data_IF_702500863496
#
_entry.id   IF_702500863496
#
_cell.length_a   1.000
_cell.length_b   1.000
_cell.length_c   1.000
_cell.angle_alpha   90.00
_cell.angle_beta   90.00
_cell.angle_gamma   90.00
#
_symmetry.space_group_name_H-M   'P 1'
#
loop_
_entity.id
_entity.type
_entity.pdbx_description
1 polymer ?
#
# COMPACT_ATOMS: atom_id res chain seq x y z
N UNK A 1 6.87 -1.64 19.33
CA UNK A 1 4.91 -1.68 18.54
C UNK A 1 4.32 -0.92 20.19
N UNK A 2 3.47 -0.17 20.43
CA UNK A 2 2.79 0.56 21.40
C UNK A 2 1.51 -0.16 21.22
N UNK A 3 1.53 -0.47 22.43
CA UNK A 3 0.18 -1.12 23.04
C UNK A 3 -1.36 -0.63 23.28
N UNK A 4 -1.77 -1.09 22.79
CA UNK A 4 -3.65 0.17 22.49
C UNK A 4 -3.78 0.40 23.46
N UNK A 5 -3.36 -0.74 24.84
CA UNK A 5 -3.92 0.13 26.45
C UNK A 5 -3.13 1.76 26.58
N UNK A 6 -1.79 2.01 26.10
CA UNK A 6 -1.09 2.98 26.81
C UNK A 6 -1.11 4.03 25.73
N UNK A 7 -1.78 4.38 24.38
CA UNK A 7 -2.55 5.08 23.19
C UNK A 7 -3.97 5.77 23.67
N UNK A 8 -4.58 4.04 24.66
CA UNK A 8 -5.87 4.97 25.33
C UNK A 8 -5.55 5.49 26.83
N UNK A 9 -4.76 5.28 27.52
CA UNK A 9 -4.56 5.66 28.92
C UNK A 9 -3.75 7.10 28.85
N UNK A 10 -3.11 7.79 27.57
CA UNK A 10 -2.60 9.02 27.45
C UNK A 10 -3.69 10.13 26.84
N UNK A 11 -3.78 10.96 27.37
CA UNK A 11 -5.07 11.78 27.29
C UNK A 11 -4.38 13.01 26.08
N UNK A 12 -3.00 12.97 25.97
CA UNK A 12 -2.14 13.22 24.94
C UNK A 12 -1.75 12.93 23.45
N UNK A 13 -2.21 11.42 23.54
CA UNK A 13 -1.97 10.57 22.30
C UNK A 13 -3.20 10.45 21.59
N UNK A 14 -4.67 10.93 22.49
CA UNK A 14 -5.77 11.02 21.95
C UNK A 14 -5.83 12.35 21.14
N UNK A 15 -5.76 13.34 21.87
CA UNK A 15 -5.60 14.36 21.17
C UNK A 15 -4.78 14.71 20.23
N UNK A 16 -3.49 14.18 19.81
CA UNK A 16 -2.75 13.88 18.94
C UNK A 16 -3.57 13.08 17.93
N UNK A 17 -4.45 12.43 18.42
CA UNK A 17 -4.83 11.57 16.95
C UNK A 17 -6.00 12.22 16.64
N UNK A 18 -6.48 13.07 17.15
CA UNK A 18 -7.71 14.01 16.61
C UNK A 18 -7.08 15.07 16.05
N UNK A 19 -6.30 15.66 16.50
CA UNK A 19 -5.78 16.79 15.52
C UNK A 19 -4.66 16.25 14.25
N UNK A 20 -4.66 15.06 14.18
CA UNK A 20 -3.53 14.54 13.11
C UNK A 20 -4.33 14.08 12.44
N UNK A 21 -6.15 13.62 12.88
CA UNK A 21 -7.06 13.39 11.52
C UNK A 21 -7.79 14.50 11.44
N UNK A 22 -7.45 16.54 11.65
CA UNK A 22 -7.87 17.27 11.28
C UNK A 22 -6.32 17.37 10.41
N UNK A 23 -5.82 17.14 10.34
CA UNK A 23 -4.29 17.92 9.35
C UNK A 23 -3.47 19.14 10.15
N UNK A 24 -3.62 18.93 11.60
CA UNK A 24 -2.85 20.07 12.28
C UNK A 24 -1.43 19.53 12.20
N UNK A 25 -0.48 20.69 12.14
CA UNK A 25 0.92 20.40 12.42
C UNK A 25 0.91 20.03 13.91
N UNK A 26 1.84 18.87 14.13
CA UNK A 26 2.12 19.03 15.48
C UNK A 26 3.46 19.05 16.10
N UNK A 27 4.20 20.02 16.66
CA UNK A 27 4.94 20.50 16.77
C UNK A 27 6.16 21.05 17.95
N UNK A 28 7.20 21.02 18.50
CA UNK A 28 7.29 21.13 19.51
C UNK A 28 8.91 20.98 20.38
N UNK A 29 9.43 21.09 21.78
CA UNK A 29 10.17 20.19 22.31
C UNK A 29 9.71 19.10 22.78
N UNK A 30 10.26 18.11 23.04
CA UNK A 30 10.26 16.98 24.15
C UNK A 30 9.90 17.49 25.73
N UNK A 31 10.35 18.54 26.05
CA UNK A 31 10.56 18.82 27.22
C UNK A 31 9.56 19.09 27.66
N UNK A 32 8.34 19.71 26.64
CA UNK A 32 7.48 20.65 26.85
C UNK A 32 6.19 19.59 26.58
N UNK A 33 6.54 18.19 26.46
CA UNK A 33 5.65 16.92 26.07
C UNK A 33 5.36 16.43 27.87
N UNK A 34 4.39 15.62 28.02
CA UNK A 34 4.50 14.83 29.43
C UNK A 34 3.97 13.63 28.69
N UNK A 35 3.92 12.57 29.80
CA UNK A 35 2.83 11.05 29.98
C UNK A 35 3.64 10.32 28.94
N UNK A 36 3.84 9.38 27.99
CA UNK A 36 4.40 8.30 27.25
C UNK A 36 4.71 9.03 26.57
N UNK A 37 4.53 9.58 25.56
CA UNK A 37 5.37 10.15 24.31
C UNK A 37 6.67 11.06 25.16
N UNK A 38 6.77 11.87 26.23
CA UNK A 38 8.22 12.61 26.62
C UNK A 38 9.23 11.36 26.79
N UNK A 39 8.31 10.33 27.31
CA UNK A 39 9.51 8.82 27.90
C UNK A 39 10.01 8.27 26.81
N UNK A 40 9.28 8.31 25.84
CA UNK A 40 9.37 7.87 24.91
C UNK A 40 10.46 8.38 23.55
N UNK A 41 10.44 9.91 23.71
CA UNK A 41 10.82 10.66 23.37
C UNK A 41 12.25 10.86 23.71
N UNK A 42 12.60 11.13 24.76
CA UNK A 42 13.85 11.45 25.79
C UNK A 42 14.24 10.19 25.58
N UNK A 43 13.93 8.65 25.75
CA UNK A 43 14.79 8.10 25.47
C UNK A 43 15.15 7.71 24.50
N UNK A 44 14.53 8.29 22.65
CA UNK A 44 15.05 8.43 21.75
C UNK A 44 16.25 9.65 21.47
N UNK A 45 16.17 10.06 22.24
CA UNK A 45 17.43 10.88 22.50
C UNK A 45 16.78 12.67 21.53
N UNK A 46 15.30 12.58 21.09
CA UNK A 46 14.76 13.32 20.40
C UNK A 46 14.26 14.83 21.31
N UNK A 47 15.04 16.46 21.01
CA UNK A 47 14.70 17.59 21.53
C UNK A 47 14.09 17.87 20.79
N UNK A 48 13.70 18.10 19.37
CA UNK A 48 12.39 18.78 19.08
C UNK A 48 12.10 18.33 17.87
N UNK A 49 10.61 18.10 17.40
CA UNK A 49 10.30 18.05 16.36
C UNK A 49 9.43 18.09 15.52
N UNK A 50 9.14 18.17 14.61
CA UNK A 50 7.41 18.05 13.70
C UNK A 50 7.23 17.42 12.93
N UNK A 51 6.00 17.45 13.03
CA UNK A 51 5.38 16.37 12.64
C UNK A 51 4.27 16.73 11.77
N UNK A 52 3.73 16.40 10.75
CA UNK A 52 2.71 16.99 9.42
C UNK A 52 1.57 15.53 8.97
N UNK A 53 0.40 15.54 9.00
CA UNK A 53 0.30 14.46 8.27
C UNK A 53 -0.11 14.19 6.98
N UNK A 54 0.17 12.96 6.51
CA UNK A 54 -0.28 12.77 4.46
C UNK A 54 -1.26 11.86 4.41
N UNK A 55 -2.18 12.80 3.82
CA UNK A 55 -3.69 12.31 3.64
C UNK A 55 -3.42 11.84 2.37
N UNK A 56 -4.22 10.88 1.57
CA UNK A 56 -4.69 10.15 0.63
C UNK A 56 -5.76 10.15 0.17
N UNK A 57 -6.66 10.04 -0.54
CA UNK A 57 -7.92 10.24 -0.97
C UNK A 57 -8.92 10.59 0.38
N UNK A 58 -8.75 11.70 1.11
CA UNK A 58 -9.29 11.90 1.75
C UNK A 58 -9.12 11.32 3.39
N UNK A 59 -8.09 10.13 3.05
CA UNK A 59 -7.96 9.51 5.02
C UNK A 59 -6.63 9.60 5.13
N UNK A 60 -6.34 9.56 6.34
CA UNK A 60 -5.00 9.52 6.55
C UNK A 60 -4.41 8.52 6.48
N UNK A 61 -2.97 8.10 5.97
CA UNK A 61 -2.22 7.35 5.65
C UNK A 61 -1.60 7.16 6.42
N UNK A 62 -1.11 8.38 7.20
CA UNK A 62 0.23 8.07 8.33
C UNK A 62 0.63 9.57 8.35
N UNK A 63 2.07 9.59 9.16
CA UNK A 63 2.95 11.30 9.53
C UNK A 63 3.94 11.21 9.04
N UNK A 64 4.29 12.66 8.24
CA UNK A 64 5.56 12.37 7.92
C UNK A 64 6.25 13.55 9.28
N UNK A 65 7.42 12.87 9.98
CA UNK A 65 8.01 13.79 11.24
C UNK A 65 9.64 14.26 10.60
N UNK A 66 9.94 15.29 11.32
CA UNK A 66 11.24 15.27 11.26
C UNK A 66 11.92 15.58 12.78
N UNK A 67 12.75 15.22 13.34
CA UNK A 67 13.59 15.09 14.62
C UNK A 67 14.65 15.72 14.41
N UNK A 68 14.86 16.57 15.74
CA UNK A 68 16.46 16.75 15.92
C UNK A 68 16.69 16.54 17.39
N UNK A 69 17.60 15.36 17.50
CA UNK A 69 18.03 15.08 18.68
C UNK A 69 19.58 15.44 18.75
N UNK A 70 20.04 16.40 18.49
CA UNK A 70 21.11 17.15 18.81
C UNK A 70 21.03 18.92 19.28
N UNK A 71 20.05 19.45 18.70
CA UNK A 71 19.61 20.53 19.25
C UNK A 71 18.51 20.72 19.96
N UNK A 72 18.09 21.52 20.67
CA UNK A 72 16.68 22.16 20.83
C UNK A 72 16.85 23.50 20.40
N UNK A 73 15.37 23.17 19.24
CA UNK A 73 15.68 23.98 17.99
C UNK A 73 14.24 24.53 17.84
N UNK A 74 13.89 25.78 17.92
CA UNK A 74 12.64 25.94 17.17
C UNK A 74 12.58 25.71 15.63
N UNK A 75 11.18 25.20 15.52
CA UNK A 75 11.06 25.44 13.81
C UNK A 75 10.43 26.79 13.09
N UNK A 76 11.06 26.56 11.91
CA UNK A 76 10.74 28.35 11.69
C UNK A 76 8.88 27.96 10.55
N UNK A 77 8.30 28.76 10.53
CA UNK A 77 6.69 28.85 9.79
C UNK A 77 7.19 28.43 8.32
N UNK A 78 8.58 28.29 7.47
CA UNK A 78 9.00 28.29 6.44
C UNK A 78 9.31 26.78 6.67
N UNK A 79 10.05 26.30 7.75
CA UNK A 79 10.25 24.96 7.49
C UNK A 79 8.95 24.19 7.94
N UNK A 80 7.64 24.68 8.66
CA UNK A 80 6.36 23.94 8.47
C UNK A 80 5.65 23.99 7.15
N UNK A 81 5.82 24.82 6.60
CA UNK A 81 5.27 25.20 5.20
C UNK A 81 5.47 24.20 4.22
N UNK A 82 7.12 23.97 4.49
CA UNK A 82 8.00 22.80 3.56
C UNK A 82 7.55 21.74 3.82
N UNK A 83 7.50 20.90 4.83
CA UNK A 83 7.47 20.01 5.39
C UNK A 83 5.96 19.11 5.13
N UNK A 84 5.01 20.58 4.87
CA UNK A 84 3.55 20.30 4.63
C UNK A 84 3.62 20.20 2.81
N UNK A 85 4.34 20.82 2.31
CA UNK A 85 4.10 20.39 1.02
C UNK A 85 4.58 19.38 0.35
N UNK A 86 5.57 19.09 1.34
CA UNK A 86 6.37 16.99 0.99
C UNK A 86 5.09 16.91 1.12
N UNK A 87 4.45 16.73 2.43
CA UNK A 87 3.42 15.72 2.81
C UNK A 87 2.25 15.78 1.52
N UNK A 88 1.70 16.85 1.45
CA UNK A 88 0.77 16.49 -0.07
C UNK A 88 1.62 16.13 -1.10
N UNK A 89 2.73 16.45 -1.92
CA UNK A 89 3.51 15.97 -2.57
C UNK A 89 3.26 14.48 -2.50
N UNK A 90 3.27 13.88 -1.36
CA UNK A 90 3.89 12.45 -1.08
C UNK A 90 1.97 12.18 -1.01
N UNK A 91 0.99 12.37 -0.25
CA UNK A 91 -0.54 11.92 -0.78
C UNK A 91 -0.84 11.82 -2.70
N UNK A 92 -0.24 13.11 -3.11
CA UNK A 92 -0.57 13.05 -4.15
C UNK A 92 0.22 11.74 -5.24
N UNK A 93 1.62 11.63 -4.89
CA UNK A 93 2.13 10.62 -5.43
C UNK A 93 1.66 9.06 -5.15
N UNK A 94 1.07 8.64 -3.54
CA UNK A 94 0.57 7.60 -3.61
C UNK A 94 -1.30 7.40 -4.29
N UNK A 95 -1.89 8.76 -4.74
CA UNK A 95 -3.08 8.45 -5.08
C UNK A 95 -2.49 8.08 -6.70
N UNK A 96 -1.40 8.85 -7.22
CA UNK A 96 -1.23 8.44 -8.98
C UNK A 96 -1.03 6.93 -8.85
N UNK A 97 -0.07 6.48 -8.01
CA UNK A 97 0.08 5.31 -7.78
C UNK A 97 -0.62 3.95 -7.53
N UNK A 98 -1.76 4.21 -7.14
CA UNK A 98 -2.76 3.64 -7.12
C UNK A 98 -3.83 3.98 -7.95
N UNK A 99 -3.71 4.86 -8.71
CA UNK A 99 -4.81 5.19 -9.90
C UNK A 99 -4.15 4.35 -11.09
N UNK A 100 -2.76 4.06 -11.27
CA UNK A 100 -1.93 3.66 -12.30
C UNK A 100 -2.28 1.75 -12.32
N UNK A 101 -2.43 1.78 -11.11
CA UNK A 101 -1.86 0.55 -11.20
C UNK A 101 -3.85 -0.59 -11.46
N UNK A 102 -4.28 0.64 -10.82
CA UNK A 102 -5.93 0.15 -11.47
C UNK A 102 -5.90 0.50 -13.11
N UNK A 103 -5.76 1.33 -13.54
CA UNK A 103 -5.66 1.49 -14.86
C UNK A 103 -5.14 0.38 -15.87
N UNK A 104 -3.79 -0.18 -14.99
CA UNK A 104 -2.93 -1.25 -15.74
C UNK A 104 -3.55 -2.25 -15.74
N UNK A 105 -4.22 -2.83 -14.90
CA UNK A 105 -5.22 -3.84 -14.16
C UNK A 105 -6.13 -4.28 -15.46
N UNK A 106 -6.77 -2.55 -14.96
CA UNK A 106 -8.40 -2.65 -16.62
C UNK A 106 -8.11 -2.93 -17.87
N UNK A 107 -6.87 -2.00 -18.11
CA UNK A 107 -6.50 -2.28 -19.77
C UNK A 107 -5.93 -3.42 -20.05
N UNK A 108 -5.30 -4.46 -18.60
CA UNK A 108 -4.90 -5.59 -19.05
C UNK A 108 -6.16 -6.61 -19.50
N UNK A 109 -6.95 -6.54 -18.23
CA UNK A 109 -8.82 -7.49 -18.69
C UNK A 109 -9.09 -7.08 -19.75
N UNK A 110 -9.08 -5.91 -20.44
CA UNK A 110 -10.03 -5.58 -21.19
C UNK A 110 -9.67 -5.94 -22.78
N UNK A 111 -7.62 -6.07 -22.60
CA UNK A 111 -7.27 -6.56 -23.71
C UNK A 111 -7.46 -8.09 -23.73
N UNK A 112 -7.06 -8.81 -22.64
CA UNK A 112 -7.38 -10.44 -22.77
C UNK A 112 -8.84 -10.54 -22.90
N UNK A 113 -9.61 -9.83 -22.73
CA UNK A 113 -11.69 -10.30 -22.88
C UNK A 113 -11.74 -10.00 -24.70
N UNK A 114 -10.82 -9.07 -24.87
CA UNK A 114 -11.03 -7.94 -26.66
C UNK A 114 -10.27 -9.13 -27.11
N UNK A 115 -9.13 -10.14 -26.94
CA UNK A 115 -8.52 -11.11 -27.64
C UNK A 115 -9.42 -12.53 -28.42
N UNK A 116 -9.28 -12.08 -29.74
CA UNK A 116 -9.38 -13.01 -30.84
C UNK A 116 -9.05 -14.11 -30.44
N UNK A 117 -7.66 -14.30 -30.04
CA UNK A 117 -6.54 -15.89 -29.91
C UNK A 117 -7.15 -16.04 -28.77
N UNK A 118 -7.45 -17.66 -28.51
CA UNK A 118 -7.44 -18.46 -27.11
C UNK A 118 -6.22 -18.19 -26.06
N UNK A 119 -5.69 -17.10 -25.02
CA UNK A 119 -4.86 -16.51 -24.34
C UNK A 119 -4.88 -17.71 -22.55
N UNK A 120 -4.78 -18.33 -22.31
CA UNK A 120 -4.06 -19.23 -21.14
C UNK A 120 -3.26 -18.47 -19.92
N UNK A 121 -3.11 -18.32 -18.73
CA UNK A 121 -1.95 -18.06 -18.16
C UNK A 121 -2.40 -19.09 -17.02
N UNK A 122 -0.78 -19.87 -16.64
CA UNK A 122 -0.99 -20.66 -15.91
C UNK A 122 0.36 -19.94 -14.74
N UNK A 123 -0.07 -20.60 -13.33
CA UNK A 123 1.60 -20.22 -12.14
C UNK A 123 2.39 -21.03 -12.58
N UNK A 124 3.36 -21.35 -11.74
CA UNK A 124 4.58 -21.63 -11.53
C UNK A 124 4.27 -23.50 -11.39
N UNK A 125 2.88 -23.43 -10.98
CA UNK A 125 2.87 -25.08 -10.28
C UNK A 125 1.68 -25.88 -11.71
N UNK A 126 1.61 -24.89 -13.14
CA UNK A 126 0.46 -25.08 -14.19
C UNK A 126 -0.58 -25.21 -13.71
N UNK A 127 -0.98 -24.38 -12.88
CA UNK A 127 -2.64 -24.12 -12.54
C UNK A 127 -2.78 -22.89 -13.31
N UNK A 128 -3.93 -22.92 -14.07
CA UNK A 128 -5.02 -21.63 -14.47
C UNK A 128 -4.92 -20.91 -14.12
N UNK A 129 -4.55 -19.90 -13.85
CA UNK A 129 -4.63 -18.62 -13.16
C UNK A 129 -5.71 -17.32 -14.18
N UNK A 130 -5.84 -17.41 -15.74
CA UNK A 130 -6.77 -17.03 -16.21
C UNK A 130 -6.71 -17.42 -17.49
N UNK A 131 -7.78 -17.03 -17.89
CA UNK A 131 -8.97 -18.01 -18.88
C UNK A 131 -9.84 -17.16 -19.91
N UNK A 132 -9.43 -16.32 -20.91
CA UNK A 132 -10.11 -15.62 -21.83
C UNK A 132 -11.24 -16.21 -22.32
N UNK A 133 -11.89 -15.29 -23.08
CA UNK A 133 -13.51 -15.77 -23.85
C UNK A 133 -13.03 -16.58 -24.90
N UNK A 134 -11.98 -16.06 -25.54
CA UNK A 134 -11.34 -16.82 -27.01
C UNK A 134 -11.12 -18.25 -26.76
N UNK A 135 -10.66 -18.60 -25.50
CA UNK A 135 -10.03 -19.70 -24.99
C UNK A 135 -11.82 -20.73 -24.34
N UNK A 136 -12.37 -19.85 -23.80
CA UNK A 136 -13.71 -20.25 -23.35
C UNK A 136 -14.25 -21.13 -24.48
N UNK A 137 -14.57 -20.63 -25.77
CA UNK A 137 -15.01 -20.53 -27.30
C UNK A 137 -14.40 -21.81 -27.85
N UNK A 138 -12.90 -21.71 -27.75
CA UNK A 138 -12.06 -23.02 -28.26
C UNK A 138 -12.13 -24.03 -27.56
N UNK A 139 -11.91 -23.75 -26.31
CA UNK A 139 -11.80 -25.07 -25.35
C UNK A 139 -13.20 -25.80 -24.97
N UNK A 140 -14.25 -24.60 -24.90
CA UNK A 140 -15.43 -25.41 -24.50
C UNK A 140 -15.73 -25.73 -22.62
N UNK A 141 -14.47 -24.75 -21.88
CA UNK A 141 -14.62 -24.38 -20.64
C UNK A 141 -15.09 -23.29 -20.42
N UNK A 142 -15.60 -23.24 -19.25
CA UNK A 142 -16.25 -21.89 -18.79
C UNK A 142 -14.90 -21.17 -17.68
N UNK A 143 -14.50 -19.98 -17.86
CA UNK A 143 -13.68 -19.60 -17.13
C UNK A 143 -13.56 -19.75 -15.45
N UNK A 144 -14.94 -19.24 -14.89
CA UNK A 144 -15.23 -19.96 -13.61
C UNK A 144 -15.04 -21.60 -13.00
N UNK A 145 -15.03 -22.36 -14.16
CA UNK A 145 -15.25 -23.83 -13.99
C UNK A 145 -13.47 -24.43 -14.06
N UNK A 146 -12.95 -23.33 -14.77
CA UNK A 146 -11.05 -23.88 -15.04
C UNK A 146 -10.09 -23.50 -13.86
N UNK A 147 -10.17 -22.35 -13.77
CA UNK A 147 -9.74 -21.69 -12.70
C UNK A 147 -9.10 -22.58 -11.53
N UNK A 148 -7.81 -22.45 -11.46
CA UNK A 148 -7.44 -23.45 -10.77
C UNK A 148 -6.99 -25.28 -10.47
N UNK A 149 -7.50 -25.61 -11.80
CA UNK A 149 -7.28 -26.44 -12.14
C UNK A 149 -5.23 -26.47 -13.19
N UNK A 150 -5.28 -27.71 -12.90
CA UNK A 150 -4.04 -28.03 -13.33
C UNK A 150 -4.58 -27.76 -15.55
N UNK A 151 -3.37 -27.11 -16.18
CA UNK A 151 -3.35 -26.93 -17.24
C UNK A 151 -3.28 -28.21 -18.42
N UNK A 152 -2.29 -29.44 -17.52
CA UNK A 152 -1.91 -30.50 -18.74
C UNK A 152 -3.72 -31.57 -18.40
N UNK A 153 -4.20 -31.49 -17.36
CA UNK A 153 -5.09 -32.44 -16.98
C UNK A 153 -6.57 -32.18 -17.72
N UNK A 154 -6.63 -30.86 -17.75
CA UNK A 154 -7.74 -30.50 -18.61
C UNK A 154 -8.06 -29.61 -20.01
N UNK A 155 -7.16 -28.85 -20.31
CA UNK A 155 -6.70 -28.42 -21.86
C UNK A 155 -5.69 -29.34 -22.52
N UNK A 156 -4.29 -29.83 -22.17
CA UNK A 156 -3.84 -30.58 -23.41
C UNK A 156 -3.98 -32.04 -23.32
N UNK A 157 -3.88 -32.59 -24.10
CA UNK A 157 -5.13 -34.02 -24.73
C UNK A 157 -3.71 -34.63 -24.45
N UNK A 158 -4.58 -35.89 -23.67
CA UNK A 158 -3.44 -36.94 -23.22
C UNK A 158 -1.78 -36.90 -23.74
N UNK A 159 -2.53 -37.43 -25.14
CA UNK A 159 -1.29 -37.78 -25.73
C UNK A 159 0.20 -36.66 -26.60
N UNK A 160 -0.45 -35.64 -25.42
CA UNK A 160 0.82 -34.17 -25.33
C UNK A 160 1.32 -34.33 -24.52
N UNK A 161 1.06 -34.75 -23.35
CA UNK A 161 1.42 -34.64 -21.85
C UNK A 161 2.83 -34.60 -21.72
N UNK A 162 3.37 -35.77 -22.00
CA UNK A 162 4.79 -36.60 -22.02
C UNK A 162 5.71 -35.84 -22.53
N UNK A 163 5.41 -34.94 -23.48
CA UNK A 163 6.48 -33.82 -24.25
C UNK A 163 6.45 -32.87 -22.82
N UNK A 164 5.50 -32.30 -22.18
CA UNK A 164 5.15 -30.79 -21.35
C UNK A 164 6.16 -31.51 -20.17
N UNK A 165 5.73 -32.55 -19.60
CA UNK A 165 6.28 -32.82 -18.27
C UNK A 165 8.21 -33.25 -17.89
N UNK A 166 9.03 -33.05 -19.16
CA UNK A 166 10.26 -33.52 -19.68
C UNK A 166 10.61 -31.88 -20.43
N UNK A 167 10.49 -30.65 -20.24
CA UNK A 167 10.50 -29.43 -20.28
C UNK A 167 11.29 -29.42 -21.31
N UNK A 168 11.05 -29.48 -22.47
CA UNK A 168 11.84 -29.68 -24.11
C UNK A 168 11.59 -27.94 -24.29
#
# INVERSE_FOLDING_TARGET
VIMQSVVNSDPLLERLAEDERQGKIFAGHTRDLEGFLRTDFEKQHIKSFLSVSVFAHGHLWGTLAVNDCVNEREWTDEEEATLHIVALAIGDAIERSLSDAHASEVIRRTMLQASLDAIIVIDETGSIIEFNPAAEKMFGYQRSDILGKDLLDTVVPEYYRKGYVSGA
#
